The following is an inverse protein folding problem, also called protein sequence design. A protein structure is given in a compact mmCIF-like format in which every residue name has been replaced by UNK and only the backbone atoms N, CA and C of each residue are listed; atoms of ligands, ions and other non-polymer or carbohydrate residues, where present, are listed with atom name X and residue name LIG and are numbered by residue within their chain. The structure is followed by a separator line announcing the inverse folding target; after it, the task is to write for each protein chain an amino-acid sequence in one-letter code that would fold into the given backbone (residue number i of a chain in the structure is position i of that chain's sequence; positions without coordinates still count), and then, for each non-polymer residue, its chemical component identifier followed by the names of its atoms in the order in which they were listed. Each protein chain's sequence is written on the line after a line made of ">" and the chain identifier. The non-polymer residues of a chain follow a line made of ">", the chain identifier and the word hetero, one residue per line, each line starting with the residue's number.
data_IF_149287445029
#
_entry.id   IF_149287445029
#
_cell.length_a   1.000
_cell.length_b   1.000
_cell.length_c   1.000
_cell.angle_alpha   90.00
_cell.angle_beta   90.00
_cell.angle_gamma   90.00
#
_symmetry.space_group_name_H-M   'P 1'
#
loop_
_entity.id
_entity.type
_entity.pdbx_description
1 polymer ?
#
# COMPACT_ATOMS: atom_id res chain seq x y z
N UNK A 1 -1.73 17.00 20.17
CA UNK A 1 -1.79 17.44 18.84
C UNK A 1 -2.62 16.30 18.05
N UNK A 2 -4.05 16.11 17.94
CA UNK A 2 -4.36 15.36 16.92
C UNK A 2 -4.77 15.55 15.80
N UNK A 3 -3.98 15.14 14.45
CA UNK A 3 -4.46 15.06 13.36
C UNK A 3 -6.03 14.08 13.19
N UNK A 4 -6.71 15.36 13.00
CA UNK A 4 -8.53 14.89 12.77
C UNK A 4 -8.16 14.41 11.18
N UNK A 5 -9.01 13.02 11.35
CA UNK A 5 -9.00 12.74 9.63
C UNK A 5 -10.19 12.71 8.94
N UNK A 6 -10.01 14.12 8.77
CA UNK A 6 -11.36 14.82 7.84
C UNK A 6 -10.55 14.80 6.21
N UNK A 7 -11.55 14.16 5.48
CA UNK A 7 -10.85 13.89 4.21
C UNK A 7 -11.57 15.01 3.70
N UNK A 8 -10.88 16.50 3.35
CA UNK A 8 -11.68 17.27 2.64
C UNK A 8 -11.93 16.73 1.33
N UNK A 9 -13.30 17.26 1.46
CA UNK A 9 -14.40 17.29 0.45
C UNK A 9 -14.05 18.44 -0.44
N UNK A 10 -13.25 17.88 -2.32
CA UNK A 10 -13.34 18.76 -2.94
C UNK A 10 -14.31 18.63 -4.02
N UNK A 11 -15.94 19.51 -3.74
CA UNK A 11 -17.10 19.23 -4.65
C UNK A 11 -16.20 20.02 -5.80
N UNK A 12 -17.05 19.19 -7.17
CA UNK A 12 -16.87 19.44 -8.51
C UNK A 12 -18.06 19.01 -8.71
N UNK A 13 -18.99 20.10 -9.49
CA UNK A 13 -19.88 20.26 -9.83
C UNK A 13 -19.81 19.49 -11.34
N UNK A 14 -21.24 18.29 -11.64
CA UNK A 14 -21.39 18.22 -12.84
C UNK A 14 -21.18 16.83 -12.95
N UNK A 15 -22.32 15.98 -13.46
CA UNK A 15 -22.36 14.72 -14.03
C UNK A 15 -22.41 14.43 -15.34
N UNK A 16 -21.05 14.23 -15.69
CA UNK A 16 -20.77 13.54 -16.70
C UNK A 16 -19.10 13.15 -16.93
N UNK A 17 -18.56 13.84 -16.01
CA UNK A 17 -16.76 13.46 -16.05
C UNK A 17 -16.40 13.74 -14.34
N UNK A 18 -16.79 12.75 -13.14
CA UNK A 18 -15.92 12.82 -12.11
C UNK A 18 -14.59 12.45 -12.90
N UNK A 19 -13.51 13.64 -13.24
CA UNK A 19 -12.42 12.89 -13.84
C UNK A 19 -11.83 13.00 -12.81
N UNK A 20 -10.97 11.56 -12.60
CA UNK A 20 -10.48 10.77 -12.01
C UNK A 20 -8.86 11.34 -12.46
N UNK A 21 -8.50 12.68 -11.64
CA UNK A 21 -7.38 12.73 -12.01
C UNK A 21 -6.21 12.32 -12.17
N UNK A 22 -5.98 12.39 -13.97
CA UNK A 22 -5.12 11.06 -14.76
C UNK A 22 -4.21 12.07 -14.78
N UNK A 23 -2.65 11.94 -14.74
CA UNK A 23 -1.22 12.19 -14.64
C UNK A 23 -1.16 11.16 -16.13
N UNK A 24 -1.55 11.85 -17.93
CA UNK A 24 -1.12 11.20 -18.79
C UNK A 24 0.81 11.15 -19.11
N UNK A 25 1.39 11.39 -18.02
CA UNK A 25 3.09 11.19 -18.10
C UNK A 25 3.21 9.63 -16.55
N UNK A 26 2.49 9.52 -16.18
CA UNK A 26 2.40 8.67 -15.23
C UNK A 26 2.77 7.43 -16.01
N UNK A 27 3.62 6.71 -15.39
CA UNK A 27 4.03 4.88 -15.76
C UNK A 27 4.28 4.55 -14.39
N UNK A 28 3.28 3.43 -14.01
CA UNK A 28 3.81 3.00 -13.09
C UNK A 28 5.15 1.78 -12.87
N UNK A 29 6.37 1.93 -12.57
CA UNK A 29 7.84 1.35 -12.33
C UNK A 29 7.77 0.50 -11.06
N UNK A 30 6.84 0.72 -10.08
CA UNK A 30 7.04 0.04 -8.89
C UNK A 30 7.64 0.43 -7.80
N UNK A 31 7.89 2.21 -8.30
CA UNK A 31 8.83 3.08 -7.43
C UNK A 31 7.38 4.22 -6.26
N UNK A 32 6.31 3.96 -7.39
CA UNK A 32 5.22 4.83 -6.95
C UNK A 32 4.43 4.05 -5.86
N UNK A 33 3.74 4.70 -4.98
CA UNK A 33 2.48 4.28 -4.13
C UNK A 33 0.82 5.25 -5.17
N UNK A 34 1.00 5.76 -5.96
CA UNK A 34 -0.10 5.74 -6.77
C UNK A 34 -0.48 4.91 -7.71
N UNK A 35 -1.38 3.83 -6.72
CA UNK A 35 -2.19 2.82 -7.42
C UNK A 35 -3.06 2.94 -7.84
N UNK A 36 -3.89 4.33 -7.46
CA UNK A 36 -4.89 5.01 -8.58
C UNK A 36 -4.80 5.24 -9.74
N UNK A 37 -3.57 5.98 -9.89
CA UNK A 37 -3.59 6.09 -11.67
C UNK A 37 -2.74 4.79 -12.23
N UNK A 38 -2.21 3.79 -11.49
CA UNK A 38 -2.24 2.50 -11.95
C UNK A 38 -3.50 1.36 -12.27
N UNK A 39 -4.49 1.59 -11.41
CA UNK A 39 -5.66 1.01 -11.53
C UNK A 39 -6.58 1.64 -12.83
N UNK A 40 -6.53 3.18 -13.00
CA UNK A 40 -6.99 3.84 -13.90
C UNK A 40 -6.86 3.28 -15.12
N UNK A 41 -4.95 3.66 -15.23
CA UNK A 41 -4.53 3.27 -16.49
C UNK A 41 -5.07 2.05 -17.30
N UNK A 42 -5.11 0.77 -16.19
CA UNK A 42 -5.12 -0.63 -16.57
C UNK A 42 -7.02 -0.82 -17.09
N UNK A 43 -7.83 -0.17 -16.41
CA UNK A 43 -9.10 0.07 -16.65
C UNK A 43 -9.34 1.01 -17.91
N UNK A 44 -8.69 1.59 -18.72
CA UNK A 44 -8.66 2.30 -19.97
C UNK A 44 -7.70 1.30 -20.94
N UNK A 45 -7.47 0.42 -20.30
CA UNK A 45 -6.42 -0.14 -21.08
C UNK A 45 -7.22 -1.48 -21.35
N UNK A 46 -8.96 -1.48 -20.69
CA UNK A 46 -9.68 -2.68 -20.70
C UNK A 46 -9.18 -4.37 -20.19
N UNK A 47 -8.37 -3.92 -19.16
CA UNK A 47 -7.64 -5.00 -18.71
C UNK A 47 -9.25 -4.95 -17.09
N UNK A 48 -9.52 -6.33 -17.15
CA UNK A 48 -10.87 -7.09 -16.58
C UNK A 48 -10.08 -7.90 -15.27
N UNK A 49 -10.84 -7.26 -14.17
CA UNK A 49 -10.14 -8.33 -12.87
C UNK A 49 -12.01 -8.47 -11.99
N UNK A 50 -11.79 -9.67 -11.06
CA UNK A 50 -12.92 -9.73 -10.26
C UNK A 50 -13.41 -8.48 -9.96
N UNK A 51 -14.34 -8.21 -9.15
CA UNK A 51 -14.98 -7.49 -8.11
C UNK A 51 -14.53 -7.84 -6.90
N UNK A 52 -14.52 -7.01 -5.58
CA UNK A 52 -14.18 -7.06 -4.82
C UNK A 52 -15.62 -7.43 -4.04
N UNK A 53 -15.99 -9.11 -3.55
CA UNK A 53 -17.34 -9.52 -3.00
C UNK A 53 -17.09 -8.56 -1.58
N UNK A 54 -17.30 -7.73 -1.01
CA UNK A 54 -17.78 -6.95 0.01
C UNK A 54 -19.12 -6.54 -0.38
N UNK A 55 -19.70 -7.06 0.51
CA UNK A 55 -21.03 -6.47 0.89
C UNK A 55 -21.32 -4.87 1.52
N UNK A 56 -22.13 -4.19 1.25
CA UNK A 56 -22.24 -2.94 1.62
C UNK A 56 -22.21 -2.45 3.48
N UNK A 57 -22.35 -3.06 4.18
CA UNK A 57 -22.11 -3.26 5.13
C UNK A 57 -20.88 -3.31 5.74
N UNK A 58 -19.81 -3.75 4.98
CA UNK A 58 -18.50 -4.17 4.99
C UNK A 58 -17.72 -2.93 4.59
N UNK A 59 -18.31 -1.93 3.93
CA UNK A 59 -17.82 -0.55 3.39
C UNK A 59 -17.32 0.28 4.37
N UNK A 60 -16.04 0.67 4.51
CA UNK A 60 -15.82 1.69 5.58
C UNK A 60 -16.52 3.27 5.34
N UNK A 61 -17.15 3.72 6.50
CA UNK A 61 -18.10 5.13 6.36
C UNK A 61 -17.20 6.26 5.44
N UNK A 62 -15.92 6.72 5.26
CA UNK A 62 -15.33 7.09 4.74
C UNK A 62 -15.89 6.70 2.67
N UNK A 63 -15.70 5.62 2.28
CA UNK A 63 -16.19 4.88 0.77
C UNK A 63 -17.38 5.44 0.43
N UNK A 64 -18.23 4.32 1.71
CA UNK A 64 -19.84 5.09 1.65
C UNK A 64 -20.18 6.77 1.09
N UNK A 65 -19.43 7.42 2.02
CA UNK A 65 -19.71 9.02 1.52
C UNK A 65 -19.42 9.38 0.66
N UNK A 66 -18.05 9.31 0.00
CA UNK A 66 -17.47 9.36 -1.24
C UNK A 66 -18.64 8.89 -2.25
N UNK A 67 -18.79 7.41 -2.41
CA UNK A 67 -20.24 7.08 -3.51
C UNK A 67 -21.36 7.62 -3.57
N UNK A 68 -21.67 8.29 -2.01
CA UNK A 68 -22.99 8.83 -2.14
C UNK A 68 -23.21 10.21 -2.69
N UNK A 69 -22.22 10.76 -2.85
CA UNK A 69 -21.61 12.05 -3.29
C UNK A 69 -21.71 12.24 -4.76
N UNK A 70 -21.48 10.79 -5.42
CA UNK A 70 -21.67 10.75 -6.78
C UNK A 70 -22.64 9.79 -7.20
N UNK A 71 -24.16 9.22 -5.91
CA UNK A 71 -25.06 8.04 -6.56
C UNK A 71 -24.85 7.20 -6.97
N UNK A 72 -23.35 6.28 -6.89
CA UNK A 72 -22.82 5.04 -7.25
C UNK A 72 -22.44 4.21 -6.49
N UNK A 73 -23.36 2.91 -6.33
CA UNK A 73 -23.28 1.66 -5.96
C UNK A 73 -21.98 0.92 -5.44
N UNK A 74 -21.07 1.10 -4.80
CA UNK A 74 -20.08 0.24 -5.05
C UNK A 74 -20.04 -1.01 -5.92
N UNK A 75 -20.97 -2.03 -5.98
CA UNK A 75 -20.75 -3.58 -6.90
C UNK A 75 -21.05 -3.03 -8.18
N UNK A 76 -22.05 -1.56 -8.16
CA UNK A 76 -21.93 -0.86 -9.95
C UNK A 76 -20.53 -0.36 -10.26
N UNK A 77 -19.40 -0.23 -9.62
CA UNK A 77 -17.85 -0.50 -9.90
C UNK A 77 -16.95 -1.43 -10.52
N UNK A 78 -16.49 -0.96 -11.77
CA UNK A 78 -15.45 -2.27 -11.83
C UNK A 78 -14.41 -2.70 -11.50
N UNK A 79 -14.19 -3.92 -10.95
CA UNK A 79 -13.07 -4.56 -9.74
C UNK A 79 -11.67 -3.84 -10.00
N UNK A 80 -11.18 -2.85 -10.77
CA UNK A 80 -10.14 -1.88 -10.64
C UNK A 80 -10.84 -0.17 -10.16
N UNK A 81 -11.70 -0.23 -10.37
CA UNK A 81 -12.61 1.18 -9.97
C UNK A 81 -12.49 0.76 -8.20
N UNK A 82 -12.81 -0.32 -8.02
CA UNK A 82 -13.25 -0.37 -6.76
C UNK A 82 -12.14 -0.29 -6.02
N UNK A 83 -10.67 -0.90 -6.46
CA UNK A 83 -9.92 -1.20 -6.10
C UNK A 83 -9.04 0.35 -5.72
N UNK A 84 -9.30 0.71 -6.79
CA UNK A 84 -8.81 2.31 -6.61
C UNK A 84 -9.47 3.39 -5.60
N UNK A 85 -10.74 3.17 -5.46
CA UNK A 85 -11.56 3.73 -4.36
C UNK A 85 -11.59 3.20 -2.91
N UNK A 86 -11.03 1.87 -2.82
CA UNK A 86 -10.47 1.90 -1.29
C UNK A 86 -8.76 2.14 -0.97
N UNK A 87 -7.99 2.18 -1.93
CA UNK A 87 -6.86 2.91 -1.83
C UNK A 87 -6.81 4.12 -1.56
N UNK A 88 -7.16 4.92 -2.53
CA UNK A 88 -7.55 6.23 -2.39
C UNK A 88 -7.97 6.57 -0.91
N UNK A 89 -8.82 5.94 -0.27
CA UNK A 89 -9.94 6.13 0.67
C UNK A 89 -9.10 5.57 2.26
N UNK A 90 -7.91 4.94 1.98
CA UNK A 90 -6.82 4.43 2.96
C UNK A 90 -7.23 3.62 3.34
N UNK A 91 -7.75 2.78 2.56
CA UNK A 91 -8.02 0.87 2.83
C UNK A 91 -7.44 0.38 2.30
N UNK A 92 -6.73 -0.98 2.57
CA UNK A 92 -5.74 -2.26 1.81
C UNK A 92 -6.38 -3.44 2.62
N UNK A 93 -6.45 -4.78 1.86
CA UNK A 93 -6.80 -5.60 2.21
C UNK A 93 -5.59 -6.38 3.04
N UNK A 94 -6.25 -7.21 4.06
CA UNK A 94 -5.00 -8.20 4.37
C UNK A 94 -4.45 -9.25 3.88
N UNK A 95 -3.19 -9.92 3.85
CA UNK A 95 -3.52 -10.93 2.96
C UNK A 95 -3.92 -12.34 3.28
N UNK A 96 -4.63 -12.58 2.01
CA UNK A 96 -5.26 -14.09 1.74
C UNK A 96 -6.89 -13.92 2.37
N UNK A 97 -7.24 -12.65 2.49
CA UNK A 97 -8.69 -12.09 2.17
C UNK A 97 -9.00 -10.89 1.23
N UNK A 98 -10.32 -10.72 0.57
CA UNK A 98 -11.08 -10.46 0.20
C UNK A 98 -11.93 -9.06 0.87
N UNK A 99 -11.97 -9.31 2.05
CA UNK A 99 -13.22 -8.60 2.40
C UNK A 99 -12.40 -7.67 4.14
N UNK A 100 -11.23 -8.45 4.41
CA UNK A 100 -10.76 -7.88 5.62
C UNK A 100 -9.83 -6.20 5.24
N UNK A 101 -10.75 -5.42 5.49
CA UNK A 101 -9.95 -4.44 5.27
C UNK A 101 -9.63 -3.81 6.02
N UNK A 102 -8.03 -3.06 6.72
CA UNK A 102 -7.62 -2.27 6.99
C UNK A 102 -7.12 -0.76 6.53
N UNK A 103 -7.29 -0.46 7.58
CA UNK A 103 -7.03 1.64 7.40
C UNK A 103 -5.89 1.63 7.65
N UNK A 104 -5.40 2.63 6.89
CA UNK A 104 -4.35 3.18 7.21
C UNK A 104 -4.33 4.63 7.00
N UNK A 105 -3.45 5.08 7.57
CA UNK A 105 -3.00 6.07 8.79
C UNK A 105 -1.86 6.89 8.36
N UNK A 106 -2.07 7.82 7.49
CA UNK A 106 -0.59 8.60 6.57
C UNK A 106 -0.36 9.80 7.62
N UNK A 107 1.30 9.73 7.64
CA UNK A 107 1.82 11.03 8.47
C UNK A 107 1.36 12.40 7.73
N UNK A 108 1.07 13.65 8.96
CA UNK A 108 0.99 14.87 8.67
C UNK A 108 2.56 15.20 8.49
N UNK A 109 2.09 15.95 7.45
CA UNK A 109 3.33 17.25 7.44
C UNK A 109 3.47 18.34 8.23
N UNK A 110 4.82 18.85 8.16
CA UNK A 110 4.86 20.23 8.97
C UNK A 110 3.64 20.85 8.91
N UNK A 111 3.14 21.13 9.60
CA UNK A 111 2.00 22.38 9.53
C UNK A 111 0.68 21.81 9.21
N UNK A 112 0.53 20.84 8.77
CA UNK A 112 -0.57 20.37 7.78
C UNK A 112 -1.70 19.65 9.10
N UNK A 113 -2.89 20.06 8.86
CA UNK A 113 -4.00 19.58 9.37
C UNK A 113 -4.37 17.78 8.59
N UNK A 114 -3.98 17.35 8.02
CA UNK A 114 -4.64 16.14 7.00
C UNK A 114 -2.69 15.76 6.78
N UNK A 115 -3.40 14.46 6.58
CA UNK A 115 -1.52 14.07 6.72
C UNK A 115 -1.55 13.38 4.91
N UNK A 116 -0.37 12.80 4.70
CA UNK A 116 -0.21 12.49 2.97
C UNK A 116 -0.92 12.09 2.36
N UNK A 117 -1.33 12.33 1.21
CA UNK A 117 -2.07 10.99 0.64
C UNK A 117 -1.85 9.70 0.30
N UNK A 118 -2.62 8.66 -0.12
CA UNK A 118 -1.95 7.25 -0.54
C UNK A 118 -0.80 7.26 -1.77
N UNK A 119 -1.08 7.93 -2.42
CA UNK A 119 -0.33 7.85 -3.50
C UNK A 119 1.01 8.46 -3.16
N UNK A 120 1.51 9.13 -1.95
CA UNK A 120 2.66 9.68 -1.78
C UNK A 120 3.53 8.75 -0.05
N UNK A 121 3.24 8.16 0.19
CA UNK A 121 3.38 6.70 1.33
C UNK A 121 4.33 5.83 1.27
N UNK A 122 4.58 5.73 -0.11
CA UNK A 122 6.15 4.98 -0.96
C UNK A 122 7.11 5.94 -0.12
N UNK A 123 8.04 4.29 0.15
CA UNK A 123 9.27 5.01 0.86
C UNK A 123 10.06 4.96 -0.21
N UNK A 124 11.04 6.54 -0.66
CA UNK A 124 11.13 6.12 -2.16
C UNK A 124 12.83 5.46 -1.65
N UNK A 125 13.78 5.66 -3.05
CA UNK A 125 15.40 4.79 -2.90
C UNK A 125 16.14 6.01 -2.26
N UNK A 126 15.85 7.24 -1.87
CA UNK A 126 16.48 8.67 -1.58
C UNK A 126 16.09 8.27 -0.43
N UNK A 127 15.02 7.79 0.30
CA UNK A 127 15.07 8.03 1.77
C UNK A 127 15.63 6.71 2.03
N UNK A 128 15.36 5.64 1.45
CA UNK A 128 15.92 4.55 2.04
C UNK A 128 17.52 4.52 2.08
N UNK A 129 18.45 5.06 1.23
CA UNK A 129 19.38 5.00 1.18
C UNK A 129 20.07 6.67 2.22
N UNK A 130 19.50 7.28 2.18
CA UNK A 130 19.15 8.43 3.09
C UNK A 130 19.02 8.36 4.68
N UNK A 131 18.71 7.11 4.69
CA UNK A 131 18.33 6.35 6.32
C UNK A 131 19.06 5.73 6.95
N UNK A 132 20.64 5.49 5.65
CA UNK A 132 21.30 4.41 5.86
C UNK A 132 21.62 2.88 5.53
N UNK A 133 20.21 2.99 4.91
CA UNK A 133 20.35 0.99 5.05
C UNK A 133 20.83 0.33 3.87
N UNK A 134 21.23 -0.85 3.59
CA UNK A 134 21.90 -1.52 2.83
C UNK A 134 20.90 -2.24 1.87
N UNK A 135 21.08 -2.07 0.00
CA UNK A 135 20.75 -2.93 -0.32
C UNK A 135 20.57 -4.39 -0.67
N UNK A 136 20.16 -5.21 -0.82
CA UNK A 136 20.28 -6.88 -1.67
C UNK A 136 21.25 -6.95 -2.40
N UNK A 137 22.86 -7.16 -2.42
CA UNK A 137 23.39 -7.12 -3.54
C UNK A 137 22.48 -8.34 -4.85
N UNK A 138 22.52 -8.08 -5.92
CA UNK A 138 22.32 -8.36 -7.39
C UNK A 138 21.26 -9.01 -7.73
N UNK A 139 19.91 -8.33 -7.03
CA UNK A 139 19.03 -7.34 -7.44
C UNK A 139 19.07 -6.55 -8.84
N UNK A 140 17.91 -7.21 -10.04
CA UNK A 140 17.44 -6.02 -11.05
C UNK A 140 16.46 -5.44 -10.66
N UNK A 141 16.04 -5.09 -8.99
CA UNK A 141 15.39 -4.20 -8.47
C UNK A 141 15.72 -4.16 -6.98
N UNK A 142 15.69 -3.02 -6.73
CA UNK A 142 16.15 -2.84 -5.29
C UNK A 142 15.35 -3.60 -3.80
N UNK A 143 15.77 -3.90 -3.32
CA UNK A 143 15.41 -4.62 -2.04
C UNK A 143 16.14 -4.40 -1.03
N UNK A 144 15.28 -3.90 0.56
CA UNK A 144 16.31 -4.00 1.61
C UNK A 144 17.31 -5.22 1.97
N UNK A 145 18.56 -5.35 2.05
CA UNK A 145 19.34 -5.75 3.12
C UNK A 145 19.41 -5.88 4.36
N UNK A 146 20.43 -4.61 5.24
CA UNK A 146 20.23 -4.13 6.42
C UNK A 146 19.69 -2.96 7.02
N UNK A 147 18.66 -3.31 7.63
CA UNK A 147 18.20 -1.88 7.74
C UNK A 147 17.08 -1.53 9.44
N UNK A 148 17.40 -0.98 9.97
CA UNK A 148 17.27 -1.24 11.30
C UNK A 148 15.49 -0.67 11.61
N UNK A 149 14.36 -1.50 12.77
CA UNK A 149 13.08 -0.60 12.51
C UNK A 149 13.33 0.69 12.87
N UNK A 150 14.29 1.30 13.60
CA UNK A 150 14.34 2.69 13.46
C UNK A 150 14.48 3.36 12.29
N UNK A 151 15.37 2.92 11.55
CA UNK A 151 15.77 3.57 10.30
C UNK A 151 14.59 3.48 9.31
N UNK A 152 14.13 2.46 9.58
CA UNK A 152 12.49 2.16 8.43
C UNK A 152 11.67 3.07 9.11
N UNK A 153 11.38 3.26 10.38
CA UNK A 153 10.43 4.02 11.38
C UNK A 153 10.47 5.32 10.93
N UNK A 154 11.73 5.88 10.45
CA UNK A 154 12.00 7.43 10.27
C UNK A 154 11.35 7.58 8.72
N UNK A 155 11.54 6.90 7.79
CA UNK A 155 10.87 7.39 6.61
C UNK A 155 9.83 6.78 6.43
N UNK A 156 9.02 6.04 7.48
CA UNK A 156 7.90 5.55 7.22
C UNK A 156 6.81 6.70 7.36
N UNK A 157 5.89 6.48 6.59
CA UNK A 157 4.82 7.69 5.58
C UNK A 157 3.36 7.38 6.53
N UNK A 158 3.37 5.63 6.76
CA UNK A 158 2.17 5.56 7.11
C UNK A 158 2.06 4.80 8.38
N UNK A 159 0.74 4.19 8.93
CA UNK A 159 0.64 3.53 10.35
C UNK A 159 -0.57 2.73 9.72
N UNK A 160 -0.41 1.53 10.83
CA UNK A 160 -2.07 0.83 10.77
C UNK A 160 -1.53 0.54 11.97
N UNK A 161 -3.33 -0.38 12.18
CA UNK A 161 -3.46 -1.15 13.47
C UNK A 161 -2.89 -2.51 13.56
N UNK A 162 -3.05 -3.50 14.21
CA UNK A 162 -2.31 -5.00 14.11
C UNK A 162 -2.94 -5.79 13.35
N UNK A 163 -1.81 -6.28 12.42
CA UNK A 163 -1.99 -6.75 11.42
C UNK A 163 -1.36 -7.97 11.73
N UNK A 164 -2.12 -9.28 11.61
CA UNK A 164 -1.54 -10.64 12.08
C UNK A 164 -0.53 -11.62 11.43
N UNK A 165 -1.06 -11.27 9.93
CA UNK A 165 -0.54 -12.45 8.80
C UNK A 165 0.78 -11.60 8.35
N UNK A 166 2.29 -12.39 9.03
CA UNK A 166 3.05 -12.01 9.13
C UNK A 166 3.81 -12.70 7.53
N UNK A 167 5.14 -11.81 7.09
CA UNK A 167 5.42 -12.01 6.19
C UNK A 167 7.06 -12.19 6.41
N UNK A 168 7.70 -12.98 5.46
CA UNK A 168 9.13 -13.28 5.65
C UNK A 168 9.66 -12.61 4.18
N UNK A 169 9.24 -11.59 3.61
CA UNK A 169 9.50 -10.92 2.15
C UNK A 169 10.87 -9.96 2.62
N UNK A 170 10.86 -9.18 2.06
CA UNK A 170 11.56 -7.41 1.58
C UNK A 170 10.49 -6.72 2.53
N UNK A 171 10.82 -6.10 3.47
CA UNK A 171 10.01 -5.28 3.90
C UNK A 171 9.90 -4.00 2.75
N UNK A 172 11.30 -3.57 2.06
CA UNK A 172 10.56 -2.44 1.11
C UNK A 172 11.48 -3.13 -0.12
N UNK A 173 10.79 -3.01 -1.71
CA UNK A 173 11.40 -2.82 -2.69
C UNK A 173 10.78 -1.98 -3.82
N UNK A 174 11.43 -1.88 -4.53
CA UNK A 174 11.34 -1.10 -5.99
C UNK A 174 11.12 -2.66 -7.23
N UNK A 175 9.89 -2.22 -8.03
CA UNK A 175 10.59 -2.44 -9.50
C UNK A 175 8.94 -3.30 -9.42
N UNK A 176 8.27 -3.06 -10.54
CA UNK A 176 7.15 -3.49 -11.29
C UNK A 176 7.05 -3.01 -12.81
N UNK A 177 5.92 -2.24 -13.07
CA UNK A 177 5.65 -2.14 -14.59
C UNK A 177 4.17 -1.88 -14.98
N UNK A 178 4.31 -1.15 -16.11
CA UNK A 178 3.35 -0.46 -16.97
C UNK A 178 1.56 -1.47 -16.82
N UNK A 179 2.18 -2.48 -16.98
CA UNK A 179 1.22 -3.74 -17.20
C UNK A 179 0.91 -4.48 -15.73
N UNK A 180 1.72 -4.10 -14.92
CA UNK A 180 1.78 -4.48 -13.50
C UNK A 180 -0.30 -4.66 -12.67
N UNK A 181 -0.35 -5.77 -12.12
CA UNK A 181 -2.03 -5.01 -11.46
C UNK A 181 -1.39 -5.35 -10.35
N UNK A 182 -1.10 -4.45 -9.32
CA UNK A 182 -0.73 -4.34 -8.07
C UNK A 182 -2.20 -4.87 -7.40
N UNK A 183 -2.02 -5.94 -6.32
CA UNK A 183 -2.48 -6.00 -5.51
C UNK A 183 -2.22 -5.89 -3.92
N UNK A 184 -2.57 -4.62 -3.82
CA UNK A 184 -2.01 -4.00 -2.31
C UNK A 184 -2.59 -4.78 -1.35
N UNK A 185 -1.72 -5.47 0.14
CA UNK A 185 -1.82 -6.04 0.86
C UNK A 185 -1.43 -6.27 2.27
N UNK A 186 -1.82 -5.72 3.04
CA UNK A 186 -0.70 -5.38 4.57
C UNK A 186 -0.56 -6.80 5.10
N UNK A 187 0.64 -6.70 5.53
CA UNK A 187 1.38 -7.67 6.26
C UNK A 187 2.32 -7.48 7.05
N UNK A 188 2.97 -8.48 8.66
CA UNK A 188 3.13 -7.79 9.36
C UNK A 188 4.84 -8.60 9.23
N UNK A 189 5.77 -7.46 9.52
CA UNK A 189 6.85 -7.79 9.81
C UNK A 189 7.72 -7.52 11.03
N UNK A 190 8.31 -8.91 11.67
CA UNK A 190 8.54 -8.71 12.75
C UNK A 190 10.60 -9.41 13.20
N UNK A 191 11.09 -8.72 13.66
CA UNK A 191 12.52 -8.91 14.05
C UNK A 191 12.95 -9.05 15.29
N UNK A 192 14.40 -9.61 15.44
CA UNK A 192 15.08 -9.42 16.55
C UNK A 192 16.13 -8.87 16.50
N UNK A 193 17.20 -8.14 17.09
CA UNK A 193 17.83 -7.50 16.69
C UNK A 193 18.98 -8.10 17.64
N UNK A 194 20.47 -8.41 17.31
CA UNK A 194 21.63 -8.92 18.13
C UNK A 194 21.51 -8.01 19.16
N UNK A 195 21.49 -6.88 19.60
CA UNK A 195 21.71 -6.45 20.84
C UNK A 195 20.43 -6.51 21.94
N UNK A 196 19.54 -7.18 21.54
CA UNK A 196 18.42 -8.14 22.15
C UNK A 196 16.88 -7.09 22.67
N UNK A 197 17.17 -6.13 21.43
CA UNK A 197 15.76 -5.58 20.94
C UNK A 197 15.18 -6.24 20.26
N UNK A 198 13.35 -6.01 19.98
CA UNK A 198 12.49 -6.82 19.01
C UNK A 198 11.87 -5.51 18.34
N UNK A 199 11.65 -5.41 16.60
CA UNK A 199 10.80 -5.01 16.03
C UNK A 199 9.90 -5.56 15.07
N UNK A 200 8.74 -4.61 15.31
CA UNK A 200 7.39 -4.81 14.77
C UNK A 200 6.74 -3.75 13.74
N UNK A 201 6.70 -4.11 12.42
CA UNK A 201 6.34 -2.84 11.63
C UNK A 201 5.75 -3.86 10.39
N UNK A 202 4.74 -2.97 10.11
CA UNK A 202 3.96 -3.50 9.06
C UNK A 202 3.99 -3.23 7.27
N UNK A 203 3.75 -3.68 6.34
CA UNK A 203 4.44 -3.49 4.82
C UNK A 203 3.21 -3.92 4.30
N UNK A 204 2.79 -2.58 2.72
CA UNK A 204 1.85 -3.35 2.05
C UNK A 204 2.56 -3.48 0.69
N UNK A 205 2.19 -4.30 0.68
CA UNK A 205 2.75 -5.35 -0.52
C UNK A 205 1.91 -4.95 -1.81
N UNK A 206 2.41 -4.97 -3.12
CA UNK A 206 2.05 -4.80 -4.21
C UNK A 206 2.13 -5.70 -5.09
N UNK A 207 1.60 -7.06 -4.60
CA UNK A 207 1.45 -8.48 -5.65
C UNK A 207 1.12 -8.70 -6.61
N UNK A 208 1.09 -9.34 -7.98
CA UNK A 208 0.07 -10.06 -8.61
C UNK A 208 -1.22 -10.15 -8.43
N UNK A 209 -2.05 -9.91 -8.68
CA UNK A 209 -3.56 -10.34 -8.67
C UNK A 209 -3.23 -11.61 -9.25
N UNK A 210 -3.82 -13.20 -8.85
CA UNK A 210 -3.43 -14.04 -9.71
C UNK A 210 -4.76 -14.61 -10.05
N UNK A 211 -5.50 -14.56 -11.01
CA UNK A 211 -6.84 -14.42 -11.51
C UNK A 211 -6.77 -16.16 -11.07
N UNK A 212 -7.92 -16.31 -10.18
CA UNK A 212 -8.80 -17.40 -10.16
C UNK A 212 -7.60 -18.85 -9.75
N UNK A 213 -7.92 -19.63 -8.63
CA UNK A 213 -7.36 -20.89 -8.52
C UNK A 213 -5.92 -21.44 -9.07
N UNK A 214 -4.99 -21.67 -8.00
CA UNK A 214 -3.75 -22.23 -8.44
C UNK A 214 -2.74 -21.17 -8.60
N UNK A 215 -1.58 -21.11 -7.79
CA UNK A 215 -0.78 -20.43 -8.28
C UNK A 215 -0.12 -21.81 -9.31
N UNK A 216 -0.21 -21.79 -10.91
CA UNK A 216 0.11 -22.28 -11.83
C UNK A 216 1.33 -21.59 -11.60
N UNK A 217 2.83 -22.35 -11.82
CA UNK A 217 3.98 -21.80 -12.20
C UNK A 217 4.13 -21.46 -12.99
N UNK A 218 3.62 -20.65 -13.74
CA UNK A 218 4.08 -19.69 -15.09
C UNK A 218 5.37 -18.88 -14.65
N UNK A 219 6.54 -19.06 -15.35
CA UNK A 219 7.49 -18.73 -15.73
C UNK A 219 7.74 -17.81 -15.81
N UNK A 220 7.69 -16.52 -14.88
CA UNK A 220 8.28 -15.36 -14.70
C UNK A 220 9.30 -15.06 -14.64
N UNK A 221 10.50 -14.88 -15.30
CA UNK A 221 11.89 -14.81 -14.58
C UNK A 221 11.69 -14.14 -13.97
N UNK A 222 10.93 -13.27 -12.91
CA UNK A 222 11.26 -12.85 -11.39
C UNK A 222 11.02 -13.81 -10.49
N UNK A 223 10.42 -15.24 -10.69
CA UNK A 223 10.36 -16.81 -9.54
C UNK A 223 11.47 -17.17 -9.33
N UNK A 224 12.53 -16.56 -10.29
CA UNK A 224 13.70 -18.07 -10.21
C UNK A 224 14.97 -16.94 -9.32
N UNK A 225 14.71 -15.48 -8.96
CA UNK A 225 15.25 -15.01 -7.96
C UNK A 225 14.03 -14.49 -6.89
N UNK A 226 14.65 -14.83 -5.37
CA UNK A 226 14.33 -13.88 -4.09
C UNK A 226 14.76 -12.58 -4.32
N UNK A 227 13.19 -11.96 -5.60
CA UNK A 227 13.51 -10.49 -5.51
C UNK A 227 11.89 -10.26 -6.20
N UNK A 228 10.95 -10.62 -5.17
CA UNK A 228 9.34 -9.97 -5.47
C UNK A 228 9.29 -8.51 -5.10
N UNK A 229 8.48 -7.65 -6.27
CA UNK A 229 8.31 -6.41 -6.46
C UNK A 229 7.65 -5.15 -4.65
N UNK A 230 7.80 -4.19 -4.74
CA UNK A 230 7.12 -3.44 -3.82
C UNK A 230 6.34 -3.95 -2.70
N UNK A 231 7.15 -3.08 -1.19
CA UNK A 231 6.93 -3.18 -0.15
C UNK A 231 7.05 -1.60 0.47
N UNK A 232 5.65 -1.19 0.34
CA UNK A 232 5.21 0.27 1.17
C UNK A 232 5.72 0.04 2.47
N UNK A 233 6.33 0.73 3.73
CA UNK A 233 6.63 0.51 4.93
C UNK A 233 5.55 1.10 5.30
N UNK A 234 4.85 0.60 6.44
CA UNK A 234 4.21 1.08 7.71
C UNK A 234 4.24 1.00 9.03
N UNK A 235 4.42 1.88 9.89
CA UNK A 235 4.48 1.84 11.69
C UNK A 235 3.43 1.26 11.84
N UNK A 236 3.82 0.36 12.73
CA UNK A 236 2.76 -0.36 13.82
C UNK A 236 3.75 0.06 15.36
N UNK A 237 2.22 0.83 16.41
CA UNK A 237 3.12 0.39 17.94
C UNK A 237 3.46 -0.53 18.13
N UNK A 238 4.61 -1.03 17.88
CA UNK A 238 5.44 -1.82 18.71
C UNK A 238 6.42 -1.26 19.76
N UNK A 239 5.85 -1.37 20.99
CA UNK A 239 7.21 -0.99 22.21
C UNK A 239 8.49 -1.54 21.77
N UNK A 240 9.08 -0.77 22.21
CA UNK A 240 10.63 -1.04 21.85
C UNK A 240 10.95 -1.33 23.40
N UNK A 241 11.12 -2.58 23.92
CA UNK A 241 11.12 -2.93 25.54
C UNK A 241 12.49 -2.72 25.65
N UNK A 242 12.52 -1.35 26.11
CA UNK A 242 13.81 -0.89 27.01
C UNK A 242 13.50 -1.98 28.45
N UNK A 243 14.96 -2.78 28.47
CA UNK A 243 15.18 -3.53 29.44
C UNK A 243 15.70 -2.53 30.28
N UNK A 244 15.17 -2.10 31.36
CA UNK A 244 15.81 -1.57 32.41
C UNK A 244 16.22 -2.45 33.36
N UNK A 245 18.03 -1.58 33.20
CA UNK A 245 18.77 -3.05 33.94
C UNK A 245 18.60 -2.04 35.53
N UNK A 246 18.59 -2.52 36.48
CA UNK A 246 18.17 -2.60 37.92
C UNK A 246 18.72 -3.21 38.18
#
# INVERSE_FOLDING_TARGET
>A
MHCLTFFTLLAVLSIADAAIPSDASFVYDGTSSDLVQQFYNLHVARTKVPTLGLASAQLPTAVTERLSDVAVEFDALPGLLQRALLWDSGYVVQRGSTSNLTAIRTACGAGATTGVTMAEIALTYADYVGAKCTLEPNCSVHRNHDCTGDQFGRGARCAATNVDVWSGEALWSTGGGPTLLPHPIIVRHEWDTPEGGHYRMYGIHARYLSNGGRQRGDHHPLRRARCEPQAVVSTGKGQAGGRAVG
#
